data_IF_981238394775
#
_entry.id   IF_981238394775
#
_cell.length_a   1.000
_cell.length_b   1.000
_cell.length_c   1.000
_cell.angle_alpha   90.00
_cell.angle_beta   90.00
_cell.angle_gamma   90.00
#
_symmetry.space_group_name_H-M   'P 1'
#
loop_
_entity.id
_entity.type
_entity.pdbx_description
1 polymer ?
#
# COMPACT_ATOMS: atom_id res chain seq x y z
N UNK A 1 -2.75 21.61 10.21
CA UNK A 1 -3.23 20.77 9.35
C UNK A 1 -4.48 20.33 10.08
N UNK A 2 -5.44 20.25 9.33
CA UNK A 2 -7.34 20.16 9.36
C UNK A 2 -7.39 18.50 9.32
N UNK A 3 -8.56 18.05 10.17
CA UNK A 3 -8.87 16.64 10.54
C UNK A 3 -8.79 15.96 8.90
N UNK A 4 -9.30 16.21 7.98
CA UNK A 4 -9.32 15.96 6.75
C UNK A 4 -7.96 15.76 6.08
N UNK A 5 -6.86 16.74 6.35
CA UNK A 5 -5.76 16.48 5.62
C UNK A 5 -4.74 15.34 6.22
N UNK A 6 -5.16 15.27 7.85
CA UNK A 6 -4.17 14.48 8.53
C UNK A 6 -5.02 12.54 7.69
N UNK A 7 -6.10 12.40 7.66
CA UNK A 7 -6.77 11.21 6.74
C UNK A 7 -6.54 11.27 5.61
N UNK A 8 -6.08 12.06 4.72
CA UNK A 8 -5.42 12.02 3.57
C UNK A 8 -4.28 11.56 3.48
N UNK A 9 -3.14 12.21 4.19
CA UNK A 9 -1.80 11.78 4.21
C UNK A 9 -2.00 10.64 4.57
N UNK A 10 -2.70 10.29 5.79
CA UNK A 10 -2.16 8.65 6.26
C UNK A 10 -2.60 7.90 5.23
N UNK A 11 -3.72 8.04 4.37
CA UNK A 11 -4.21 7.60 3.04
C UNK A 11 -3.68 6.35 1.73
N UNK A 12 -2.46 8.75 1.62
CA UNK A 12 -1.69 8.12 0.97
C UNK A 12 -0.23 7.02 0.79
N UNK A 13 0.06 7.57 2.32
CA UNK A 13 1.25 6.68 2.56
C UNK A 13 0.87 5.18 3.21
N UNK A 14 -0.19 5.35 3.48
CA UNK A 14 -0.46 3.36 3.53
C UNK A 14 -1.00 2.85 2.21
N UNK A 15 -1.92 3.86 1.35
CA UNK A 15 -1.75 3.04 -0.18
C UNK A 15 -0.72 2.56 -0.88
N UNK A 16 0.69 3.94 -0.86
CA UNK A 16 1.87 3.99 -1.52
C UNK A 16 2.61 2.89 -0.53
N UNK A 17 2.61 2.41 0.46
CA UNK A 17 3.24 1.43 1.52
C UNK A 17 3.02 0.16 0.54
N UNK A 18 1.62 -0.12 0.78
CA UNK A 18 1.13 -1.81 0.21
C UNK A 18 1.06 -1.98 -0.63
N UNK A 19 1.04 -0.96 -1.90
CA UNK A 19 1.15 -0.86 -3.45
C UNK A 19 2.79 -1.26 -3.72
N UNK A 20 3.67 -0.86 -3.12
CA UNK A 20 4.90 -1.22 -3.10
C UNK A 20 5.58 -2.57 -1.85
N UNK A 21 4.90 -2.79 -0.89
CA UNK A 21 5.15 -4.56 -0.50
C UNK A 21 4.62 -5.71 -1.40
N UNK A 22 3.47 -5.33 -2.06
CA UNK A 22 2.92 -6.28 -3.23
C UNK A 22 3.88 -6.39 -3.98
N UNK A 23 4.09 -5.09 -4.81
CA UNK A 23 4.78 -5.39 -6.24
C UNK A 23 6.15 -6.08 -5.39
N UNK A 24 6.59 -5.51 -4.55
CA UNK A 24 8.48 -6.09 -4.84
C UNK A 24 8.48 -7.62 -4.39
N UNK A 25 7.09 -8.29 -3.98
CA UNK A 25 7.09 -9.71 -3.55
C UNK A 25 7.40 -11.03 -4.81
N UNK A 26 8.43 -11.30 -4.67
CA UNK A 26 8.90 -12.67 -5.92
C UNK A 26 7.61 -13.88 -5.56
N UNK A 27 7.76 -14.21 -6.81
CA UNK A 27 6.73 -15.11 -6.55
C UNK A 27 5.30 -15.73 -8.06
N UNK A 28 5.18 -16.56 -8.05
CA UNK A 28 3.67 -17.16 -9.08
C UNK A 28 2.77 -16.12 -9.72
N UNK A 29 2.61 -15.63 -8.67
CA UNK A 29 1.37 -14.48 -9.28
C UNK A 29 1.66 -12.68 -9.59
N UNK A 30 2.55 -13.05 -10.65
CA UNK A 30 2.91 -11.68 -11.27
C UNK A 30 1.59 -10.38 -11.31
N UNK A 31 0.93 -10.91 -11.99
CA UNK A 31 -0.59 -10.01 -12.39
C UNK A 31 -1.04 -9.77 -11.45
N UNK A 32 -1.37 -10.83 -11.08
CA UNK A 32 -2.37 -10.19 -9.69
C UNK A 32 -1.56 -8.96 -8.62
N UNK A 33 -0.70 -9.04 -8.21
CA UNK A 33 0.37 -8.30 -7.67
C UNK A 33 0.57 -7.10 -8.22
N UNK A 34 0.49 -7.12 -9.94
CA UNK A 34 0.49 -5.75 -10.37
C UNK A 34 -0.60 -5.27 -10.51
N UNK A 35 -1.73 -5.53 -11.30
CA UNK A 35 -3.17 -5.12 -10.73
C UNK A 35 -3.09 -4.44 -9.86
N UNK A 36 -3.30 -4.87 -8.20
CA UNK A 36 -3.61 -4.66 -6.60
C UNK A 36 -2.59 -3.66 -6.53
N UNK A 37 -1.50 -3.58 -7.02
CA UNK A 37 0.01 -2.50 -6.88
C UNK A 37 -0.86 -1.11 -7.46
N UNK A 38 -1.34 -1.45 -8.88
CA UNK A 38 -1.33 -0.10 -9.51
C UNK A 38 -2.66 0.47 -8.57
N UNK A 39 -4.02 -0.27 -8.34
CA UNK A 39 -5.08 -0.24 -7.88
C UNK A 39 -5.03 0.56 -6.53
N UNK A 40 -3.76 -0.04 -5.49
CA UNK A 40 -3.17 0.89 -4.65
C UNK A 40 -2.58 2.29 -4.89
N UNK A 41 -1.78 2.34 -5.52
CA UNK A 41 -1.13 3.47 -6.08
C UNK A 41 -1.56 4.67 -6.92
N UNK A 42 -2.87 4.04 -7.62
CA UNK A 42 -4.49 5.20 -8.05
C UNK A 42 -4.87 5.41 -6.38
N UNK A 43 -5.21 4.73 -5.56
CA UNK A 43 -5.72 5.31 -4.74
C UNK A 43 -4.82 6.20 -3.91
N UNK A 44 -3.13 5.79 -3.60
CA UNK A 44 -2.39 7.01 -3.35
C UNK A 44 -2.67 8.20 -3.86
N UNK A 45 -2.51 7.96 -5.43
CA UNK A 45 -2.11 9.11 -5.74
C UNK A 45 -3.75 10.01 -5.63
N UNK A 46 -4.60 9.80 -5.43
CA UNK A 46 -5.95 10.02 -5.46
C UNK A 46 -6.10 10.91 -4.13
N UNK A 47 -5.99 9.88 -2.83
CA UNK A 47 -5.58 10.48 -1.39
C UNK A 47 -4.53 12.20 -1.37
N UNK A 48 -3.28 11.77 -2.46
CA UNK A 48 -2.29 13.10 -2.13
C UNK A 48 -3.37 14.41 -3.15
N UNK A 49 -4.01 14.04 -3.93
CA UNK A 49 -4.07 14.97 -5.31
C UNK A 49 -5.56 15.54 -3.75
N UNK A 50 -6.50 14.59 -3.68
CA UNK A 50 -7.19 15.47 -2.44
C UNK A 50 -6.48 16.59 -1.50
N UNK A 51 -5.85 16.11 -0.88
CA UNK A 51 -4.43 16.32 -0.01
C UNK A 51 -4.32 17.95 -0.03
N UNK A 52 -3.75 17.82 -1.48
CA UNK A 52 -3.21 19.41 -2.35
C UNK A 52 -4.16 19.96 -2.51
N UNK A 53 -5.29 19.36 -2.80
CA UNK A 53 -6.59 20.59 -3.09
C UNK A 53 -7.02 21.33 -1.36
N UNK A 54 -6.76 20.65 -0.64
CA UNK A 54 -7.62 21.17 0.83
C UNK A 54 -6.60 21.77 0.92
N UNK A 55 -4.89 21.47 0.95
CA UNK A 55 -3.92 22.28 1.92
C UNK A 55 -3.77 23.67 0.81
N UNK A 56 -3.89 23.39 -0.36
CA UNK A 56 -3.40 24.99 -1.76
C UNK A 56 -4.61 25.76 -1.55
N UNK A 57 -5.67 25.83 -0.67
CA UNK A 57 -7.08 26.89 -0.77
C UNK A 57 -6.77 28.21 -1.42
N UNK A 58 -5.93 28.59 -1.98
CA UNK A 58 -6.23 30.10 -2.57
C UNK A 58 -5.04 29.94 -4.00
N UNK A 59 -3.74 28.95 -4.25
CA UNK A 59 -2.94 28.98 -4.89
C UNK A 59 -3.80 28.66 -6.25
N UNK A 60 -2.90 28.70 -7.50
CA UNK A 60 -3.62 28.61 -8.93
C UNK A 60 -3.17 27.15 -8.58
N UNK A 61 -2.29 26.42 -8.31
CA UNK A 61 -1.86 24.84 -8.56
C UNK A 61 -3.28 23.77 -7.67
N UNK A 62 -3.83 24.88 -7.42
CA UNK A 62 -5.47 24.07 -6.47
C UNK A 62 -6.68 22.98 -7.77
N UNK A 63 -6.04 24.15 -8.93
CA UNK A 63 -6.66 23.05 -10.36
C UNK A 63 -6.36 21.62 -10.96
N UNK A 64 -4.97 22.13 -10.82
CA UNK A 64 -4.02 21.17 -11.15
C UNK A 64 -4.07 19.62 -10.28
N UNK A 65 -3.82 19.97 -8.91
CA UNK A 65 -4.64 19.29 -8.32
C UNK A 65 -5.82 18.02 -7.77
N UNK A 66 -6.81 19.27 -8.46
CA UNK A 66 -8.12 18.51 -8.39
C UNK A 66 -8.53 17.61 -9.79
N UNK A 67 -7.33 17.86 -10.90
CA UNK A 67 -7.63 17.46 -12.41
C UNK A 67 -6.50 16.30 -12.21
N UNK A 68 -5.66 16.31 -11.02
CA UNK A 68 -4.92 15.02 -10.93
C UNK A 68 -5.53 14.27 -10.18
N UNK A 69 -6.60 14.63 -9.21
CA UNK A 69 -7.34 13.58 -8.31
C UNK A 69 -8.52 12.72 -9.27
N UNK A 70 -9.14 13.37 -10.48
CA UNK A 70 -10.11 12.60 -11.55
C UNK A 70 -8.76 11.89 -12.33
N UNK A 71 -7.91 12.33 -13.11
CA UNK A 71 -6.80 11.39 -13.51
C UNK A 71 -6.23 10.04 -12.79
N UNK A 72 -5.88 10.20 -11.34
CA UNK A 72 -5.44 9.29 -10.82
C UNK A 72 -6.74 8.19 -10.06
N UNK A 73 -8.10 8.98 -9.91
CA UNK A 73 -9.43 7.82 -9.88
C UNK A 73 -9.84 7.28 -11.42
N UNK A 74 -9.23 7.97 -12.16
CA UNK A 74 -9.55 7.48 -13.06
C UNK A 74 -9.18 5.62 -13.53
N UNK A 75 -8.00 5.55 -13.16
CA UNK A 75 -7.34 4.49 -12.84
C UNK A 75 -7.89 3.31 -12.33
N UNK A 76 -8.23 3.55 -11.22
CA UNK A 76 -9.17 2.53 -10.23
C UNK A 76 -9.99 2.14 -10.57
N UNK A 77 -10.87 2.00 -11.30
CA UNK A 77 -11.92 1.09 -12.14
C UNK A 77 -11.23 -0.27 -12.66
N UNK A 78 -10.52 0.17 -14.28
CA UNK A 78 -9.35 -0.58 -14.96
C UNK A 78 -8.96 -1.27 -14.06
N UNK A 79 -7.70 -1.09 -12.76
CA UNK A 79 -7.25 -1.60 -11.95
C UNK A 79 -7.66 -3.16 -11.32
N UNK A 80 -8.73 -2.30 -10.77
CA UNK A 80 -9.81 -3.39 -10.23
C UNK A 80 -10.44 -3.98 -11.00
N UNK A 81 -11.31 -3.91 -11.94
CA UNK A 81 -11.22 -4.34 -12.86
C UNK A 81 -10.58 -5.98 -13.19
N UNK A 82 -9.75 -5.21 -13.67
CA UNK A 82 -7.84 -6.56 -14.19
C UNK A 82 -7.71 -7.03 -12.87
N UNK A 83 -7.77 -6.95 -11.83
CA UNK A 83 -7.67 -7.78 -10.72
C UNK A 83 -8.44 -8.65 -10.17
N UNK A 84 -10.13 -8.44 -10.31
CA UNK A 84 -11.18 -9.13 -10.35
C UNK A 84 -11.50 -9.82 -10.82
N UNK A 85 -10.74 -9.84 -12.49
CA UNK A 85 -10.56 -10.66 -13.33
C UNK A 85 -9.52 -11.85 -13.55
N UNK A 86 -8.67 -11.45 -12.34
CA UNK A 86 -7.23 -12.34 -12.44
C UNK A 86 -7.58 -13.07 -11.29
N UNK A 87 -8.53 -12.95 -9.70
CA UNK A 87 -8.40 -13.25 -8.58
C UNK A 87 -9.36 -14.31 -8.38
N UNK A 88 -9.25 -15.73 -7.56
CA UNK A 88 -7.82 -15.50 -7.35
C UNK A 88 -6.40 -16.57 -8.09
N UNK A 89 -6.76 -16.81 -8.94
CA UNK A 89 -5.87 -17.59 -9.85
C UNK A 89 -5.35 -17.13 -10.77
N UNK A 90 -4.32 -16.84 -11.44
CA UNK A 90 -3.82 -16.23 -13.23
C UNK A 90 -3.83 -17.97 -14.24
N UNK A 91 -4.75 -18.70 -13.72
CA UNK A 91 -5.28 -19.81 -14.54
C UNK A 91 -6.05 -18.99 -15.83
N UNK A 92 -6.28 -18.06 -16.31
CA UNK A 92 -7.06 -17.50 -16.98
C UNK A 92 -6.60 -16.88 -18.15
N UNK A 93 -6.04 -17.36 -19.35
CA UNK A 93 -5.33 -16.63 -20.56
C UNK A 93 -6.33 -15.06 -20.56
N UNK A 94 -5.44 -14.13 -20.19
CA UNK A 94 -5.45 -12.63 -20.92
C UNK A 94 -5.56 -12.53 -22.41
N UNK A 95 -6.44 -12.31 -23.41
CA UNK A 95 -5.84 -12.75 -24.54
C UNK A 95 -5.42 -10.61 -24.64
N UNK A 96 -4.62 -10.28 -25.79
CA UNK A 96 -3.99 -8.88 -25.73
C UNK A 96 -5.88 -7.89 -25.63
N UNK A 97 -6.93 -8.48 -26.49
CA UNK A 97 -8.10 -7.93 -26.64
C UNK A 97 -8.21 -7.54 -25.23
N UNK A 98 -8.56 -8.50 -23.87
CA UNK A 98 -9.09 -8.02 -23.23
C UNK A 98 -8.66 -7.05 -22.43
N UNK A 99 -7.26 -6.94 -22.61
CA UNK A 99 -6.28 -5.89 -21.38
C UNK A 99 -5.98 -4.82 -22.15
N UNK A 100 -6.43 -4.64 -23.67
CA UNK A 100 -6.99 -3.51 -24.03
C UNK A 100 -8.34 -2.80 -23.79
N UNK A 101 -8.97 -3.81 -23.82
CA UNK A 101 -10.35 -3.46 -23.49
C UNK A 101 -10.76 -2.96 -21.90
N UNK A 102 -10.14 -3.55 -21.27
CA UNK A 102 -9.93 -3.05 -19.74
C UNK A 102 -9.24 -1.13 -19.41
N UNK A 103 -7.65 -1.26 -20.26
CA UNK A 103 -6.87 -0.69 -19.92
C UNK A 103 -7.15 0.88 -20.67
N UNK A 104 -7.61 0.62 -22.26
CA UNK A 104 -7.60 2.03 -22.69
C UNK A 104 -8.58 2.87 -22.34
N UNK A 105 -9.85 2.78 -21.49
CA UNK A 105 -10.68 4.01 -20.98
C UNK A 105 -9.68 4.20 -19.67
N UNK A 106 -8.90 3.94 -19.17
CA UNK A 106 -8.27 4.20 -18.10
C UNK A 106 -7.23 5.41 -18.79
N UNK A 107 -6.43 4.76 -19.85
CA UNK A 107 -5.86 5.85 -20.47
C UNK A 107 -6.50 6.78 -21.22
N UNK A 108 -7.58 7.23 -21.87
CA UNK A 108 -8.48 7.67 -22.64
C UNK A 108 -8.59 9.27 -20.97
N UNK A 109 -9.25 8.54 -19.92
CA UNK A 109 -9.85 9.02 -19.08
C UNK A 109 -8.52 10.13 -18.21
N UNK A 110 -7.26 9.55 -18.10
CA UNK A 110 -6.45 10.28 -17.32
C UNK A 110 -5.99 11.34 -18.10
N UNK A 111 -5.88 11.48 -19.92
CA UNK A 111 -5.88 12.24 -20.41
C UNK A 111 -6.28 13.77 -20.67
N UNK A 112 -8.02 12.97 -20.52
CA UNK A 112 -8.62 13.76 -20.64
C UNK A 112 -9.38 14.53 -19.18
N UNK A 113 -8.56 13.79 -18.35
CA UNK A 113 -8.43 14.82 -16.80
C UNK A 113 -8.26 15.67 -16.60
N UNK A 114 -6.61 16.36 -17.37
CA UNK A 114 -5.79 17.01 -17.16
C UNK A 114 -6.71 18.54 -18.45
N UNK A 115 -7.46 18.11 -18.81
CA UNK A 115 -8.92 19.03 -19.94
C UNK A 115 -9.41 19.62 -19.00
N UNK A 116 -10.37 20.84 -19.46
CA UNK A 116 -11.68 20.75 -19.15
C UNK A 116 -12.42 20.28 -19.44
N UNK A 117 -12.42 19.20 -20.11
CA UNK A 117 -13.77 18.26 -20.88
C UNK A 117 -13.92 17.69 -19.03
N UNK A 118 -13.17 17.22 -18.15
CA UNK A 118 -13.81 16.63 -16.78
C UNK A 118 -14.17 17.96 -15.77
N UNK A 119 -13.14 18.24 -15.51
CA UNK A 119 -12.98 18.98 -15.37
C UNK A 119 -12.77 21.16 -15.66
N UNK A 120 -13.82 21.55 -15.22
CA UNK A 120 -13.10 22.99 -16.41
C UNK A 120 -12.69 23.97 -15.36
N UNK A 121 -13.01 24.11 -14.11
CA UNK A 121 -12.64 24.91 -12.89
C UNK A 121 -12.95 25.10 -11.38
N UNK A 122 -12.34 25.54 -10.65
CA UNK A 122 -13.25 25.27 -9.26
C UNK A 122 -14.21 26.25 -8.80
N UNK A 123 -15.10 25.46 -8.21
CA UNK A 123 -16.19 25.24 -7.84
C UNK A 123 -16.99 26.86 -6.73
N UNK A 124 -18.27 27.48 -7.18
CA UNK A 124 -18.24 27.91 -5.75
C UNK A 124 -19.30 27.81 -4.95
N UNK A 125 -18.59 28.12 -3.43
CA UNK A 125 -19.69 27.50 -2.36
C UNK A 125 -20.18 25.82 -1.98
N UNK A 126 -20.55 25.05 -2.73
CA UNK A 126 -21.20 24.16 -1.96
C UNK A 126 -20.14 23.13 -2.66
N UNK A 127 -19.67 23.62 -4.28
CA UNK A 127 -19.32 22.88 -5.19
C UNK A 127 -17.73 22.82 -5.18
N UNK A 128 -17.01 21.70 -4.90
CA UNK A 128 -16.01 21.79 -5.23
C UNK A 128 -15.11 22.20 -6.66
N UNK A 129 -15.81 21.65 -7.32
CA UNK A 129 -15.48 21.81 -8.38
C UNK A 129 -16.25 21.99 -9.98
N UNK A 130 -16.32 22.27 -10.86
CA UNK A 130 -16.95 22.50 -12.27
C UNK A 130 -16.95 21.67 -13.07
N UNK A 131 -17.95 20.74 -13.58
CA UNK A 131 -17.54 19.22 -14.47
C UNK A 131 -18.04 20.17 -16.01
N UNK A 132 -16.97 19.68 -16.68
CA UNK A 132 -16.97 19.65 -18.04
C UNK A 132 -18.27 18.62 -18.63
N UNK A 133 -17.88 18.80 -19.94
CA UNK A 133 -19.57 17.89 -20.54
C UNK A 133 -18.66 16.49 -20.89
N UNK A 134 -17.62 16.57 -20.68
CA UNK A 134 -17.56 14.67 -20.45
C UNK A 134 -17.83 13.78 -19.21
N UNK A 135 -17.55 14.99 -17.92
CA UNK A 135 -18.14 14.27 -17.12
C UNK A 135 -18.82 12.94 -16.60
N UNK A 136 -20.22 13.21 -17.66
CA UNK A 136 -21.03 11.87 -17.50
C UNK A 136 -20.77 10.94 -17.76
N UNK A 137 -19.68 11.30 -19.15
CA UNK A 137 -18.79 10.07 -19.44
C UNK A 137 -18.40 9.26 -18.76
N UNK A 138 -17.25 10.06 -17.87
CA UNK A 138 -16.37 9.82 -16.81
C UNK A 138 -17.09 8.88 -15.80
N UNK A 139 -18.23 9.42 -15.31
CA UNK A 139 -19.11 8.45 -14.07
C UNK A 139 -19.59 7.65 -14.81
N UNK A 140 -20.47 7.12 -15.95
CA UNK A 140 -20.87 5.89 -16.53
C UNK A 140 -19.36 4.95 -16.43
N UNK A 141 -18.14 5.32 -17.03
CA UNK A 141 -17.05 4.67 -16.85
C UNK A 141 -16.58 3.80 -15.82
N UNK A 142 -16.38 4.79 -14.51
CA UNK A 142 -16.07 4.57 -13.29
C UNK A 142 -17.10 3.90 -12.76
N UNK A 143 -18.98 4.31 -12.78
CA UNK A 143 -19.48 3.15 -12.15
C UNK A 143 -20.08 2.02 -12.73
N UNK A 144 -19.46 1.61 -14.32
CA UNK A 144 -19.83 0.69 -14.99
C UNK A 144 -18.65 -0.36 -15.41
N UNK A 145 -17.67 -0.18 -14.76
CA UNK A 145 -16.18 -1.04 -14.84
C UNK A 145 -16.21 -1.32 -13.19
N UNK A 146 -16.20 -0.39 -11.98
CA UNK A 146 -16.69 -1.09 -10.94
C UNK A 146 -17.71 -2.06 -10.72
N UNK A 147 -19.17 -2.06 -11.40
CA UNK A 147 -19.89 -2.83 -11.21
C UNK A 147 -19.31 -4.48 -12.04
N UNK A 148 -18.86 -3.66 -12.70
CA UNK A 148 -18.39 -5.27 -13.52
C UNK A 148 -17.27 -6.08 -12.90
N UNK A 149 -16.04 -5.46 -12.00
CA UNK A 149 -15.53 -6.27 -11.51
C UNK A 149 -16.23 -6.82 -10.48
N UNK A 150 -17.05 -6.22 -9.82
CA UNK A 150 -18.18 -7.19 -8.43
C UNK A 150 -18.80 -8.12 -9.26
N UNK A 151 -18.94 -8.03 -10.18
CA UNK A 151 -19.80 -9.39 -10.94
C UNK A 151 -18.75 -10.43 -11.42
N UNK A 152 -17.58 -10.12 -11.93
CA UNK A 152 -16.56 -10.77 -11.70
C UNK A 152 -16.09 -11.42 -10.25
N UNK A 153 -16.06 -11.03 -9.20
CA UNK A 153 -15.83 -11.40 -8.16
C UNK A 153 -16.86 -12.08 -7.59
N UNK A 154 -18.15 -11.66 -7.35
CA UNK A 154 -19.29 -12.21 -7.39
C UNK A 154 -19.39 -13.72 -8.16
N UNK A 155 -19.13 -13.41 -9.29
CA UNK A 155 -19.16 -14.96 -10.19
C UNK A 155 -18.28 -16.00 -10.02
N UNK A 156 -17.15 -15.11 -9.51
CA UNK A 156 -15.89 -16.62 -9.11
C UNK A 156 -16.24 -16.85 -7.62
N UNK A 157 -17.01 -16.26 -6.37
CA UNK A 157 -17.29 -16.27 -5.55
C UNK A 157 -18.10 -17.93 -5.09
N UNK A 158 -19.24 -18.04 -6.38
CA UNK A 158 -20.18 -18.74 -6.86
C UNK A 158 -19.37 -20.00 -7.20
N UNK A 159 -18.50 -20.02 -7.98
CA UNK A 159 -17.80 -21.11 -8.92
C UNK A 159 -16.53 -21.34 -7.80
N UNK A 160 -15.96 -21.30 -7.10
CA UNK A 160 -14.89 -21.07 -5.94
C UNK A 160 -15.16 -21.91 -4.71
N UNK A 161 -14.55 -23.11 -4.41
CA UNK A 161 -15.24 -23.46 -2.93
C UNK A 161 -13.43 -23.79 -1.62
N UNK A 162 -13.69 -23.92 -0.86
CA UNK A 162 -12.56 -23.69 0.35
C UNK A 162 -12.14 -22.87 0.27
N UNK A 163 -11.02 -22.75 0.63
CA UNK A 163 -10.48 -21.48 1.03
C UNK A 163 -10.00 -20.08 -0.16
N UNK A 164 -10.34 -21.04 -1.52
CA UNK A 164 -10.30 -19.71 -2.56
C UNK A 164 -12.07 -19.16 -2.35
N UNK A 165 -12.79 -19.52 -2.07
CA UNK A 165 -14.15 -18.77 -1.85
C UNK A 165 -13.95 -18.06 0.04
N UNK A 166 -13.79 -17.82 0.25
CA UNK A 166 -12.74 -17.29 1.76
C UNK A 166 -12.29 -15.85 1.10
N UNK A 167 -11.29 -16.27 0.24
CA UNK A 167 -10.38 -15.12 -0.33
C UNK A 167 -11.48 -14.62 -0.89
N UNK A 168 -12.58 -14.64 -1.87
CA UNK A 168 -12.88 -14.02 -2.82
C UNK A 168 -14.03 -13.11 -2.30
N UNK A 169 -14.78 -14.05 -0.79
CA UNK A 169 -15.70 -13.29 0.06
C UNK A 169 -14.95 -12.13 0.98
N UNK A 170 -14.02 -12.03 1.25
CA UNK A 170 -12.69 -11.17 1.99
C UNK A 170 -12.76 -9.59 1.22
N UNK A 171 -11.98 -10.13 -0.01
CA UNK A 171 -12.38 -9.59 -1.44
C UNK A 171 -13.66 -8.49 -1.61
N UNK A 172 -14.56 -9.28 -1.82
CA UNK A 172 -15.30 -8.78 -2.47
C UNK A 172 -15.67 -7.38 -0.88
N UNK A 173 -16.17 -8.26 0.12
CA UNK A 173 -16.55 -7.30 1.26
C UNK A 173 -15.27 -6.04 0.74
N UNK A 174 -14.32 -6.08 0.87
CA UNK A 174 -13.15 -4.89 1.24
C UNK A 174 -13.16 -4.17 0.26
N UNK A 175 -14.05 -4.34 -1.35
CA UNK A 175 -14.18 -4.11 -2.31
C UNK A 175 -15.23 -2.84 -1.96
N UNK A 176 -16.44 -3.45 -1.58
CA UNK A 176 -17.54 -2.83 -1.62
C UNK A 176 -17.58 -1.74 -0.33
N UNK A 177 -17.05 -2.12 0.89
CA UNK A 177 -17.17 -1.23 2.10
C UNK A 177 -16.13 -0.54 1.79
N UNK A 178 -15.17 -0.02 0.38
CA UNK A 178 -14.60 0.94 0.22
C UNK A 178 -15.38 1.87 -1.01
N UNK A 179 -15.75 0.63 -2.03
CA UNK A 179 -16.38 1.70 -3.31
C UNK A 179 -17.61 2.40 -3.00
N UNK A 180 -18.43 1.47 -1.74
CA UNK A 180 -19.77 2.10 -2.06
C UNK A 180 -19.80 3.44 -1.68
N UNK A 181 -19.01 3.90 -0.78
CA UNK A 181 -19.02 5.23 0.58
C UNK A 181 -18.34 6.41 -0.25
N UNK A 182 -17.02 5.32 -1.06
CA UNK A 182 -16.37 6.56 -2.16
C UNK A 182 -17.03 7.21 -3.22
N UNK A 183 -17.70 5.97 -3.69
CA UNK A 183 -18.68 6.33 -5.11
C UNK A 183 -20.00 7.27 -4.42
N UNK A 184 -20.48 7.15 -3.48
CA UNK A 184 -21.66 8.05 -2.48
C UNK A 184 -21.11 9.88 -2.61
N UNK A 185 -19.18 9.44 -1.76
CA UNK A 185 -19.13 10.90 -1.59
C UNK A 185 -18.45 11.84 -2.05
N UNK A 186 -17.90 11.18 -3.24
CA UNK A 186 -17.21 11.83 -4.28
C UNK A 186 -17.92 11.52 -5.73
N UNK A 187 -18.97 10.84 -6.22
CA UNK A 187 -19.19 11.29 -7.61
C UNK A 187 -21.45 11.77 -7.29
N UNK A 188 -21.95 10.70 -6.73
CA UNK A 188 -23.14 11.08 -6.53
C UNK A 188 -23.46 12.36 -5.68
N UNK A 189 -23.07 12.44 -4.50
CA UNK A 189 -23.06 13.72 -3.56
C UNK A 189 -22.95 14.82 -4.78
N UNK A 190 -21.31 15.14 -5.18
CA UNK A 190 -21.23 15.78 -5.73
C UNK A 190 -22.05 16.33 -6.71
N UNK A 191 -22.43 15.36 -7.85
CA UNK A 191 -23.56 15.29 -8.69
C UNK A 191 -24.82 15.94 -7.90
N UNK A 192 -25.12 15.91 -6.88
CA UNK A 192 -26.07 16.42 -6.63
C UNK A 192 -25.98 17.74 -5.85
N UNK A 193 -24.49 17.93 -6.14
CA UNK A 193 -24.27 19.90 -5.73
C UNK A 193 -23.54 19.53 -4.22
N UNK A 194 -23.24 18.82 -3.17
CA UNK A 194 -22.49 18.92 -2.47
C UNK A 194 -21.74 18.22 -2.20
N UNK A 195 -19.89 18.89 -2.12
CA UNK A 195 -18.73 18.80 -1.86
C UNK A 195 -18.02 18.37 -0.85
N UNK A 196 -19.13 18.62 0.50
CA UNK A 196 -18.36 18.87 1.73
C UNK A 196 -18.15 17.44 2.41
N UNK A 197 -18.10 16.67 1.25
CA UNK A 197 -18.05 14.80 2.29
C UNK A 197 -16.77 14.31 1.31
N UNK A 198 -16.20 14.90 0.36
CA UNK A 198 -15.07 14.25 -0.71
C UNK A 198 -13.88 13.96 -0.74
N UNK A 199 -13.66 14.51 1.11
CA UNK A 199 -12.42 14.09 1.12
C UNK A 199 -12.85 12.61 2.05
N UNK A 200 -13.35 12.07 2.36
CA UNK A 200 -13.72 10.88 2.94
C UNK A 200 -13.57 9.56 1.76
N UNK A 201 -13.95 10.19 0.32
CA UNK A 201 -13.40 8.85 -0.14
C UNK A 201 -12.24 8.05 -0.01
N UNK A 202 -11.36 8.89 -0.73
CA UNK A 202 -9.87 8.67 -0.18
C UNK A 202 -9.12 7.48 0.81
N UNK A 203 -9.60 8.13 2.00
CA UNK A 203 -9.47 7.37 3.60
C UNK A 203 -9.84 5.61 3.14
N UNK A 204 -11.16 6.00 2.84
CA UNK A 204 -11.88 4.45 2.54
C UNK A 204 -11.08 3.52 1.83
N UNK A 205 -10.45 3.44 0.73
CA UNK A 205 -9.39 2.71 0.07
C UNK A 205 -8.12 1.93 1.39
N UNK A 206 -8.20 2.58 2.45
CA UNK A 206 -7.77 1.95 3.67
C UNK A 206 -8.36 0.77 3.96
N UNK A 207 -9.28 0.68 3.93
CA UNK A 207 -10.44 -0.83 4.06
C UNK A 207 -10.16 -1.68 3.09
N UNK A 208 -10.10 -1.61 2.27
CA UNK A 208 -9.78 -2.66 1.03
C UNK A 208 -8.60 -2.91 1.49
N UNK A 209 -7.43 -2.47 1.55
CA UNK A 209 -6.51 -2.61 1.69
C UNK A 209 -6.49 -3.68 3.16
N UNK A 210 -7.19 -3.15 3.97
CA UNK A 210 -6.92 -4.52 5.29
C UNK A 210 -7.78 -5.53 5.28
N UNK A 211 -8.69 -5.76 4.03
CA UNK A 211 -10.02 -6.65 3.86
C UNK A 211 -8.80 -7.52 2.68
N UNK A 212 -8.34 -7.09 1.74
CA UNK A 212 -7.82 -7.56 0.99
C UNK A 212 -6.43 -7.96 1.63
N UNK A 213 -5.53 -7.42 2.19
CA UNK A 213 -4.45 -8.18 3.10
C UNK A 213 -4.99 -8.82 4.42
N UNK A 214 -6.01 -9.12 4.77
CA UNK A 214 -6.36 -10.03 5.79
C UNK A 214 -6.69 -11.30 4.79
N UNK A 215 -7.50 -11.59 4.00
CA UNK A 215 -7.64 -12.21 2.56
C UNK A 215 -5.91 -13.02 2.00
N UNK A 216 -5.35 -12.58 1.99
CA UNK A 216 -4.02 -12.55 1.09
C UNK A 216 -3.54 -13.37 2.39
N UNK A 217 -3.60 -12.84 3.97
CA UNK A 217 -2.45 -12.84 4.99
C UNK A 217 -2.69 -14.88 5.67
N UNK A 218 -4.56 -14.53 6.15
CA UNK A 218 -5.26 -15.55 6.81
C UNK A 218 -5.35 -16.54 5.61
N UNK A 219 -5.62 -16.50 4.81
CA UNK A 219 -6.47 -17.47 3.62
C UNK A 219 -4.88 -17.47 2.51
N UNK A 220 -3.25 -17.65 2.87
CA UNK A 220 -2.75 -17.81 2.13
C UNK A 220 -2.36 -17.36 0.60
N UNK A 221 -2.85 -16.64 0.15
CA UNK A 221 -3.15 -16.50 -1.19
C UNK A 221 -2.01 -16.34 -1.84
N UNK A 222 -0.82 -15.62 -1.61
CA UNK A 222 0.46 -15.43 -1.75
C UNK A 222 1.08 -15.78 -0.40
N UNK A 223 2.34 -16.01 -0.48
CA UNK A 223 2.81 -16.19 0.99
C UNK A 223 3.55 -15.26 1.01
N UNK A 224 2.87 -13.91 1.97
CA UNK A 224 3.27 -12.75 1.93
C UNK A 224 3.06 -13.20 3.57
N UNK A 225 3.18 -14.30 4.40
CA UNK A 225 2.73 -14.54 5.95
C UNK A 225 3.54 -13.48 6.68
N UNK A 226 5.06 -13.78 5.52
CA UNK A 226 5.99 -13.26 6.72
C UNK A 226 6.76 -12.00 6.48
N UNK A 227 5.97 -11.45 4.69
CA UNK A 227 6.20 -9.87 4.58
C UNK A 227 5.30 -9.22 5.97
N UNK A 228 3.98 -9.23 5.52
CA UNK A 228 2.99 -8.83 6.49
C UNK A 228 3.00 -9.12 8.07
N UNK A 229 3.08 -10.22 8.73
CA UNK A 229 3.71 -10.32 9.42
C UNK A 229 5.36 -9.84 10.75
N UNK A 230 6.54 -9.71 9.74
CA UNK A 230 7.16 -9.10 10.11
C UNK A 230 7.39 -7.37 9.60
N UNK A 231 6.52 -7.15 8.56
CA UNK A 231 5.79 -5.74 8.27
C UNK A 231 4.90 -4.99 9.18
N UNK A 232 3.83 -5.17 9.41
CA UNK A 232 3.15 -5.31 10.33
C UNK A 232 4.18 -4.92 12.09
N UNK A 233 4.76 -5.68 12.05
CA UNK A 233 5.78 -5.72 13.09
C UNK A 233 6.87 -4.38 13.22
N UNK A 234 7.08 -4.41 11.85
CA UNK A 234 8.01 -3.34 11.80
C UNK A 234 7.56 -1.77 11.81
N UNK A 235 6.46 -1.85 11.14
CA UNK A 235 5.36 -0.75 11.26
C UNK A 235 4.72 -0.19 12.35
N UNK A 236 4.27 -1.26 13.53
CA UNK A 236 4.08 -0.94 14.68
C UNK A 236 5.21 -0.21 15.66
N UNK A 237 6.45 -0.88 15.28
CA UNK A 237 7.49 -1.10 16.14
C UNK A 237 7.78 0.41 15.90
N UNK A 238 7.92 1.15 14.36
CA UNK A 238 8.12 2.35 13.94
C UNK A 238 7.03 3.31 14.76
N UNK A 239 5.85 2.99 14.74
CA UNK A 239 5.01 3.97 14.62
C UNK A 239 5.06 4.19 16.86
N UNK A 240 5.47 2.93 17.33
CA UNK A 240 5.56 2.65 18.91
C UNK A 240 6.58 3.88 18.81
N UNK A 241 8.10 4.18 18.47
CA UNK A 241 8.97 4.45 18.65
C UNK A 241 8.54 5.91 18.29
N UNK A 242 8.58 6.06 16.68
CA UNK A 242 8.43 7.54 16.50
C UNK A 242 7.05 8.40 16.37
N UNK A 243 6.22 8.06 16.95
CA UNK A 243 4.69 8.62 17.66
C UNK A 243 5.36 9.35 18.89
N UNK A 244 5.51 8.42 19.94
CA UNK A 244 6.18 9.75 21.65
C UNK A 244 7.15 10.43 21.14
N UNK A 245 8.18 10.26 20.53
CA UNK A 245 9.69 11.05 19.76
C UNK A 245 8.97 12.65 19.03
N UNK A 246 7.53 12.21 18.20
CA UNK A 246 7.35 13.63 17.64
C UNK A 246 6.23 14.10 18.91
N UNK A 247 5.73 13.27 19.74
CA UNK A 247 4.52 14.24 20.84
C UNK A 247 5.71 14.87 21.96
N UNK A 248 6.60 14.44 21.92
CA UNK A 248 7.89 14.63 22.87
C UNK A 248 8.55 16.03 22.36
N UNK A 249 8.47 16.03 21.31
CA UNK A 249 9.38 17.33 20.41
C UNK A 249 8.43 18.68 20.43
N UNK A 250 7.06 18.21 19.88
CA UNK A 250 6.06 19.00 19.90
C UNK A 250 5.59 19.47 20.91
N UNK A 251 5.42 19.06 22.00
CA UNK A 251 5.29 19.19 23.58
C UNK A 251 6.53 19.67 24.01
N UNK A 252 7.71 19.95 24.04
CA UNK A 252 9.46 20.70 23.91
C UNK A 252 9.10 22.31 23.67
N UNK A 253 8.76 22.41 22.29
CA UNK A 253 8.75 23.05 21.31
C UNK A 253 7.17 24.50 22.24
N UNK A 254 6.61 23.51 22.75
CA UNK A 254 5.47 24.50 23.04
C UNK A 254 5.64 25.07 24.60
N UNK A 255 6.44 24.59 25.30
CA UNK A 255 7.13 24.38 26.82
C UNK A 255 8.28 25.04 26.81
N UNK A 256 9.07 25.52 25.66
CA UNK A 256 10.27 26.10 26.30
C UNK A 256 10.14 27.18 24.92
N UNK A 257 9.92 27.35 24.08
CA UNK A 257 9.49 27.92 23.04
C UNK A 257 8.11 29.07 22.35
N UNK A 258 7.37 28.22 23.30
CA UNK A 258 6.17 28.84 23.00
C UNK A 258 5.42 29.29 21.74
N UNK A 259 5.91 28.56 20.49
CA UNK A 259 5.88 28.48 19.39
C UNK A 259 6.18 27.65 18.33
N UNK A 260 4.89 26.45 17.89
CA UNK A 260 5.76 25.38 17.05
C UNK A 260 5.75 25.82 15.83
N UNK A 261 7.19 24.77 15.44
CA UNK A 261 7.84 25.33 14.31
C UNK A 261 7.94 23.63 13.79
N UNK A 262 7.14 23.73 12.14
CA UNK A 262 6.93 22.50 11.69
C UNK A 262 8.11 21.94 11.28
N UNK A 263 9.02 23.36 10.60
CA UNK A 263 9.90 22.82 9.84
C UNK A 263 10.93 22.72 10.76
N UNK A 264 11.17 22.78 12.06
CA UNK A 264 11.85 21.98 13.09
C UNK A 264 11.85 20.67 13.08
N UNK A 265 10.50 20.72 13.82
CA UNK A 265 9.82 18.91 13.76
C UNK A 265 10.26 18.12 12.79
N UNK A 266 9.94 18.67 11.70
CA UNK A 266 10.42 17.74 10.38
C UNK A 266 11.98 17.88 10.37
N UNK A 267 12.76 18.62 10.26
CA UNK A 267 14.24 18.34 10.40
C UNK A 267 14.69 17.48 11.79
N UNK A 268 13.79 17.74 13.58
CA UNK A 268 14.77 16.53 14.37
C UNK A 268 13.74 15.15 13.43
N UNK A 269 12.79 15.14 13.30
CA UNK A 269 12.26 13.64 12.55
C UNK A 269 13.36 13.00 11.56
N UNK A 270 13.59 13.95 10.77
CA UNK A 270 14.67 13.50 9.65
C UNK A 270 15.76 12.95 10.25
N UNK A 271 16.39 13.66 11.30
CA UNK A 271 17.40 13.06 11.86
C UNK A 271 17.90 12.05 13.00
N UNK A 272 16.57 12.03 13.40
CA UNK A 272 16.15 11.11 14.39
C UNK A 272 16.40 9.69 13.75
N UNK A 273 15.31 9.73 11.92
CA UNK A 273 14.93 8.31 11.63
C UNK A 273 16.61 8.11 10.91
N UNK A 274 17.47 9.12 10.38
CA UNK A 274 18.80 9.15 9.95
C UNK A 274 19.62 8.41 11.22
N UNK A 275 19.31 8.73 12.41
CA UNK A 275 20.28 8.26 13.57
C UNK A 275 20.09 6.28 13.61
N UNK A 276 18.47 6.55 13.64
CA UNK A 276 17.73 4.98 13.90
C UNK A 276 18.15 3.90 12.86
N UNK A 277 18.23 4.35 11.46
CA UNK A 277 18.72 3.52 10.40
C UNK A 277 20.39 3.20 9.98
N UNK A 278 21.55 3.77 10.88
CA UNK A 278 22.43 4.20 11.22
C UNK A 278 22.70 3.53 11.71
N UNK A 279 21.80 3.45 13.29
CA UNK A 279 22.19 2.66 14.68
C UNK A 279 21.66 1.11 13.99
N UNK A 280 20.84 0.98 13.29
CA UNK A 280 20.68 -0.23 12.96
C UNK A 280 21.39 -1.44 11.85
N UNK A 281 21.87 -0.19 11.31
CA UNK A 281 23.66 -0.55 10.54
C UNK A 281 24.64 -1.05 11.10
N UNK A 282 25.12 -0.18 12.01
CA UNK A 282 26.76 -0.08 12.91
C UNK A 282 26.00 -1.27 13.92
N UNK A 283 25.14 -1.50 14.83
CA UNK A 283 25.04 -2.43 15.64
C UNK A 283 25.02 -3.66 15.67
N UNK A 284 24.86 -4.55 14.69
CA UNK A 284 25.79 -6.09 13.87
C UNK A 284 27.03 -5.94 13.92
N UNK A 285 27.73 -4.87 13.32
CA UNK A 285 29.38 -4.32 13.65
C UNK A 285 30.02 -4.40 14.92
N UNK A 286 29.30 -3.71 15.44
CA UNK A 286 29.84 -3.57 16.92
C UNK A 286 29.56 -4.91 18.04
N UNK A 287 28.45 -5.71 17.35
CA UNK A 287 28.26 -6.60 18.38
C UNK A 287 29.22 -7.53 17.97
N UNK A 288 29.60 -8.06 16.78
CA UNK A 288 30.84 -8.74 16.24
C UNK A 288 31.96 -8.41 16.58
N UNK A 289 31.97 -7.46 16.87
CA UNK A 289 33.70 -6.93 17.28
C UNK A 289 33.64 -7.31 18.96
N UNK A 290 32.93 -6.76 19.86
CA UNK A 290 32.46 -7.07 21.05
C UNK A 290 32.45 -8.39 21.22
N UNK A 291 32.17 -9.31 20.30
CA UNK A 291 31.91 -10.70 21.00
C UNK A 291 33.50 -11.25 20.10
N UNK A 292 33.73 -11.05 19.54
CA UNK A 292 35.53 -11.31 19.21
C UNK A 292 36.43 -10.99 19.79
N UNK A 293 36.29 -10.09 20.74
CA UNK A 293 37.27 -9.20 21.95
C UNK A 293 36.79 -10.18 22.86
N UNK A 294 35.66 -9.93 23.59
CA UNK A 294 35.35 -11.00 24.84
C UNK A 294 35.12 -12.10 25.13
N UNK A 295 34.58 -12.84 23.59
CA UNK A 295 34.10 -14.48 23.39
C UNK A 295 35.00 -15.20 23.14
N UNK A 296 36.50 -14.89 22.69
CA UNK A 296 37.38 -15.37 22.13
C UNK A 296 37.04 -16.79 22.25
N UNK A 297 37.36 -17.19 23.58
CA UNK A 297 36.89 -19.35 24.00
C UNK A 297 36.31 -20.21 23.41
N UNK A 298 35.09 -19.12 22.75
CA UNK A 298 33.72 -20.35 22.47
C UNK A 298 33.73 -20.36 21.10
N UNK A 299 34.80 -19.79 20.23
CA UNK A 299 34.36 -19.85 19.09
C UNK A 299 35.42 -21.53 18.45
N UNK A 300 36.15 -21.11 19.68
CA UNK A 300 37.48 -22.77 19.14
C UNK A 300 36.87 -23.92 19.38
N UNK A 301 35.94 -23.95 20.70
CA UNK A 301 35.08 -25.11 21.53
C UNK A 301 34.76 -25.68 19.96
N UNK A 302 33.48 -25.41 19.15
CA UNK A 302 32.98 -25.73 17.58
C UNK A 302 34.11 -26.22 16.47
N UNK A 303 34.95 -25.35 16.24
CA UNK A 303 35.81 -25.67 15.67
C UNK A 303 36.57 -27.26 16.06
N UNK A 304 36.88 -26.83 17.13
CA UNK A 304 37.85 -28.00 18.17
C UNK A 304 37.14 -29.53 18.38
N UNK A 305 35.67 -29.25 18.56
CA UNK A 305 35.13 -30.63 18.72
C UNK A 305 34.77 -31.35 17.05
N UNK A 306 34.71 -30.33 16.13
CA UNK A 306 34.61 -30.39 14.97
C UNK A 306 35.57 -31.52 14.10
N UNK A 307 36.62 -30.97 14.81
CA UNK A 307 37.88 -31.60 13.97
C UNK A 307 38.53 -33.43 15.06
N UNK A 308 38.07 -32.81 16.30
CA UNK A 308 37.79 -34.33 17.09
C UNK A 308 37.13 -34.93 16.69
N UNK A 309 35.77 -34.61 16.09
CA UNK A 309 34.95 -35.64 15.73
C UNK A 309 35.07 -36.56 14.37
N UNK A 310 35.76 -35.42 13.53
CA UNK A 310 36.54 -36.32 12.39
C UNK A 310 37.75 -36.98 12.23
N UNK A 311 38.43 -36.54 13.20
CA UNK A 311 39.76 -37.40 13.93
C UNK A 311 39.01 -38.99 14.25
N UNK A 312 38.20 -39.15 15.17
CA UNK A 312 37.44 -40.05 15.54
C UNK A 312 36.60 -40.76 14.40
N UNK A 313 35.94 -40.58 13.61
CA UNK A 313 35.60 -41.05 12.47
C UNK A 313 35.99 -41.74 11.61
N UNK A 314 37.51 -41.29 11.08
CA UNK A 314 39.07 -41.52 10.45
C UNK A 314 39.39 -42.80 11.60
N UNK A 315 39.63 -42.75 12.70
CA UNK A 315 39.82 -43.96 13.38
C UNK A 315 39.15 -45.33 13.25
N UNK A 316 38.03 -44.87 13.46
CA UNK A 316 37.13 -46.08 13.30
C UNK A 316 37.35 -46.68 12.38
N UNK A 317 36.91 -45.77 10.82
CA UNK A 317 37.02 -46.44 9.71
C UNK A 317 38.61 -47.07 8.84
N UNK A 318 39.52 -46.62 9.45
CA UNK A 318 40.68 -47.34 9.83
C UNK A 318 40.52 -48.57 10.13
N UNK A 319 40.19 -48.94 11.45
CA UNK A 319 39.43 -50.30 12.51
C UNK A 319 38.97 -51.02 11.57
N UNK A 320 37.97 -50.54 10.98
CA UNK A 320 36.78 -51.04 10.18
C UNK A 320 37.53 -51.44 9.13
N UNK A 321 38.58 -51.34 8.37
CA UNK A 321 39.09 -51.15 6.83
C UNK A 321 40.30 -52.68 7.20
N UNK A 322 40.69 -52.21 8.34
CA UNK A 322 41.76 -53.62 8.88
C UNK A 322 41.05 -54.55 9.57
N UNK A 323 40.02 -54.34 9.31
CA UNK A 323 39.24 -56.06 9.84
C UNK A 323 38.79 -56.26 8.63
N UNK A 324 38.77 -56.18 7.51
CA UNK A 324 37.93 -56.58 6.29
C UNK A 324 39.25 -57.16 5.28
N UNK A 325 40.52 -57.07 5.76
CA UNK A 325 41.57 -57.83 4.96
C UNK A 325 42.38 -58.56 5.62
#
# INVERSE_FOLDING_TARGET
MSIPECFLLVAFFVNLGFGLLVFMKPGSYRRIRLSFSVLAWSGAGWALSFFMVYFLKDNPLRLFWGRMGFATSGIIPSAFLMFAFLFPREQKDISLTKTIIFGCPALLFLILSFTDQIVSSLGLSSKMFNYGPLYPFFSIYLTGFMILGFLFLIKTYRRTVGIERLQVKYCLLGMFFTSAPALINNLFLPMAGVSSFNWLGPPFTMIMLGFTTYSIVKHRLMDINIVFTKGTTYIFLLLLLFIPLLLISILSQKLFFEKISYLHTLIVFLLLFLAATLFGRIKPSAEKVVEQIFFKDRYDYRDTLGRFSKALVSILDLQSLSKRI
#
